data_IF_487095392334
#
_entry.id   IF_487095392334
#
_cell.length_a   1.000
_cell.length_b   1.000
_cell.length_c   1.000
_cell.angle_alpha   90.00
_cell.angle_beta   90.00
_cell.angle_gamma   90.00
#
_symmetry.space_group_name_H-M   'P 1'
#
loop_
_entity.id
_entity.type
_entity.pdbx_description
1 polymer ?
#
# COMPACT_ATOMS: atom_id res chain seq x y z
N UNK A 1 5.95 -16.58 18.69
CA UNK A 1 6.56 -17.85 18.87
C UNK A 1 7.65 -17.65 19.23
N UNK A 2 8.29 -18.67 20.22
CA UNK A 2 9.95 -18.67 20.32
C UNK A 2 10.16 -18.50 19.47
N UNK A 3 10.23 -19.43 18.49
CA UNK A 3 10.61 -20.05 16.93
C UNK A 3 10.70 -18.73 16.15
N UNK A 4 10.02 -17.67 15.90
CA UNK A 4 9.63 -16.67 15.31
C UNK A 4 10.37 -15.09 15.65
N UNK A 5 10.24 -15.34 16.96
CA UNK A 5 11.09 -13.90 17.52
C UNK A 5 12.48 -13.30 16.91
N UNK A 6 13.05 -14.51 16.41
CA UNK A 6 14.63 -13.89 16.24
C UNK A 6 14.59 -13.56 14.76
N UNK A 7 13.57 -13.84 14.20
CA UNK A 7 13.50 -13.00 12.24
C UNK A 7 12.60 -12.21 12.35
N UNK A 8 11.80 -11.86 13.44
CA UNK A 8 11.24 -10.58 13.10
C UNK A 8 11.06 -9.80 12.06
N UNK A 9 12.44 -8.73 12.69
CA UNK A 9 12.47 -7.81 11.36
C UNK A 9 13.06 -8.27 9.94
N UNK A 10 13.37 -9.52 10.00
CA UNK A 10 13.79 -9.73 8.63
C UNK A 10 12.21 -10.41 8.09
N UNK A 11 10.71 -10.81 8.62
CA UNK A 11 10.10 -10.55 8.68
C UNK A 11 9.07 -9.46 8.17
N UNK A 12 9.30 -8.79 8.81
CA UNK A 12 8.63 -7.28 8.51
C UNK A 12 9.62 -6.86 7.40
N UNK A 13 10.57 -6.45 7.42
CA UNK A 13 11.40 -6.15 5.86
C UNK A 13 10.69 -6.77 4.43
N UNK A 14 10.65 -8.14 4.88
CA UNK A 14 10.09 -8.81 3.33
C UNK A 14 8.91 -8.55 3.52
N UNK A 15 8.13 -8.45 4.10
CA UNK A 15 6.68 -8.05 4.21
C UNK A 15 6.61 -6.73 3.35
N UNK A 16 7.08 -5.76 3.92
CA UNK A 16 7.32 -4.00 3.50
C UNK A 16 7.54 -4.40 2.45
N UNK A 17 8.87 -4.98 1.59
CA UNK A 17 8.85 -5.22 0.39
C UNK A 17 7.97 -5.71 -0.51
N UNK A 18 7.31 -6.88 -0.47
CA UNK A 18 5.85 -7.28 -1.05
C UNK A 18 4.76 -6.63 -0.78
N UNK A 19 4.11 -5.84 -0.02
CA UNK A 19 3.22 -5.20 0.20
C UNK A 19 3.45 -3.76 -0.53
N UNK A 20 4.82 -3.04 -0.75
CA UNK A 20 5.03 -2.19 -1.43
C UNK A 20 4.86 -2.48 -3.08
N UNK A 21 5.51 -3.40 -3.45
CA UNK A 21 5.35 -4.11 -4.71
C UNK A 21 3.48 -4.87 -5.54
N UNK A 22 3.59 -4.99 -4.14
CA UNK A 22 1.21 -5.44 -4.55
C UNK A 22 1.14 -4.07 -5.22
N UNK A 23 1.22 -3.39 -4.17
CA UNK A 23 0.58 -2.19 -4.15
C UNK A 23 1.09 -0.70 -5.69
N UNK A 24 2.28 -1.41 -5.99
CA UNK A 24 2.84 -0.46 -7.39
C UNK A 24 2.02 -1.52 -8.52
N UNK A 25 1.57 -2.48 -8.45
CA UNK A 25 1.15 -3.39 -9.06
C UNK A 25 -0.13 -2.48 -9.53
N UNK A 26 -0.89 -2.05 -8.76
CA UNK A 26 -2.20 -0.83 -8.54
C UNK A 26 -1.91 0.00 -9.44
N UNK A 27 -0.65 0.90 -8.88
CA UNK A 27 -0.32 1.69 -9.80
C UNK A 27 -0.13 1.72 -11.61
N UNK A 28 0.57 0.30 -10.99
CA UNK A 28 1.12 0.24 -12.87
C UNK A 28 -0.18 -0.06 -13.64
N UNK A 29 -1.19 -0.96 -13.23
CA UNK A 29 -2.72 -1.23 -13.60
C UNK A 29 -3.13 0.29 -14.00
N UNK A 30 -2.76 1.49 -13.02
CA UNK A 30 -3.71 2.50 -13.27
C UNK A 30 -2.94 3.20 -14.47
N UNK A 31 -1.52 3.49 -14.29
CA UNK A 31 -1.10 4.41 -14.92
C UNK A 31 -0.64 4.02 -16.80
N UNK A 32 -0.45 2.76 -16.43
CA UNK A 32 0.17 2.24 -18.18
C UNK A 32 -0.55 1.55 -18.49
N UNK A 33 -1.88 0.75 -18.15
CA UNK A 33 -2.68 0.01 -18.24
C UNK A 33 -2.43 -1.24 -18.46
N UNK A 34 -1.78 -1.78 -17.98
CA UNK A 34 -1.26 -3.22 -17.56
C UNK A 34 -1.92 -4.14 -16.58
N UNK A 35 -1.74 -5.27 -16.66
CA UNK A 35 -2.84 -6.37 -16.07
C UNK A 35 -3.92 -6.16 -16.02
N UNK A 36 -4.63 -5.67 -17.52
CA UNK A 36 -6.16 -5.57 -17.26
C UNK A 36 -6.15 -4.23 -17.68
N UNK A 37 -5.48 -3.24 -16.77
CA UNK A 37 -5.72 -1.34 -17.37
C UNK A 37 -6.96 -1.67 -16.21
N UNK A 38 -7.20 0.15 -16.18
CA UNK A 38 -8.84 0.48 -15.07
C UNK A 38 -10.00 0.52 -16.52
N UNK A 39 -11.68 -0.13 -15.75
CA UNK A 39 -12.64 0.16 -16.19
C UNK A 39 -12.31 1.38 -17.05
N UNK A 40 -13.36 1.33 -18.39
CA UNK A 40 -13.59 2.90 -19.35
C UNK A 40 -13.46 4.01 -18.63
N UNK A 41 -14.55 3.71 -17.19
CA UNK A 41 -15.57 4.36 -16.47
C UNK A 41 -14.82 5.21 -15.49
N UNK A 42 -13.79 4.99 -15.29
CA UNK A 42 -12.63 4.78 -13.99
C UNK A 42 -12.52 6.30 -14.06
N UNK A 43 -13.10 7.46 -12.81
CA UNK A 43 -12.78 8.25 -12.97
C UNK A 43 -11.39 8.91 -13.12
N UNK A 44 -10.79 10.27 -14.44
CA UNK A 44 -9.46 10.67 -14.60
C UNK A 44 -8.65 10.40 -13.08
N UNK A 45 -8.82 10.84 -12.51
CA UNK A 45 -8.23 11.71 -11.14
C UNK A 45 -8.16 10.63 -10.13
N UNK A 46 -8.83 9.21 -10.47
CA UNK A 46 -8.00 7.84 -9.88
C UNK A 46 -6.78 7.72 -10.97
N UNK A 47 -7.09 7.93 -11.82
CA UNK A 47 -5.76 7.51 -12.73
C UNK A 47 -4.53 7.74 -12.58
N UNK A 48 -4.50 9.26 -12.23
CA UNK A 48 -3.37 9.79 -12.25
C UNK A 48 -2.92 10.35 -10.53
N UNK A 49 -4.36 10.65 -10.13
CA UNK A 49 -3.72 10.88 -8.20
C UNK A 49 -3.31 9.31 -7.25
N UNK A 50 -4.09 8.30 -7.71
CA UNK A 50 -4.17 7.87 -6.92
C UNK A 50 -3.10 6.16 -7.84
N UNK A 51 -2.83 6.41 -8.92
CA UNK A 51 -1.84 5.55 -9.63
C UNK A 51 -0.63 5.93 -9.59
N UNK A 52 -0.40 7.53 -9.61
CA UNK A 52 0.99 7.44 -8.96
C UNK A 52 1.33 7.36 -7.76
N UNK A 53 0.38 7.63 -6.78
CA UNK A 53 0.63 7.19 -5.31
C UNK A 53 1.05 5.85 -5.26
N UNK A 54 -0.10 5.20 -5.71
CA UNK A 54 0.64 3.43 -5.61
C UNK A 54 1.69 2.89 -6.43
N UNK A 55 2.02 3.63 -7.76
CA UNK A 55 3.33 3.11 -7.84
C UNK A 55 4.37 4.16 -7.79
N UNK A 56 4.54 5.50 -7.14
CA UNK A 56 5.41 5.82 -6.51
C UNK A 56 5.76 5.24 -5.04
N UNK A 57 4.50 5.81 -4.49
CA UNK A 57 4.80 5.18 -2.94
C UNK A 57 4.97 3.91 -2.59
N UNK A 58 4.10 3.10 -3.55
CA UNK A 58 4.46 1.36 -3.46
C UNK A 58 6.09 0.88 -3.76
N UNK A 59 6.19 1.60 -4.63
CA UNK A 59 8.04 1.39 -5.00
C UNK A 59 8.97 2.00 -3.47
N UNK A 60 8.66 3.51 -3.32
CA UNK A 60 9.57 4.09 -2.19
C UNK A 60 9.18 2.91 -1.05
N UNK A 61 8.07 2.74 -0.25
CA UNK A 61 7.92 1.78 0.26
C UNK A 61 8.35 0.22 0.31
N UNK A 62 8.49 -0.05 -1.10
CA UNK A 62 9.19 -1.38 -1.22
C UNK A 62 10.77 -1.42 -1.17
N UNK A 63 11.23 0.03 -1.53
CA UNK A 63 13.14 0.31 -1.53
C UNK A 63 13.56 0.42 0.16
N UNK A 64 12.32 1.08 0.65
CA UNK A 64 12.65 1.59 2.05
C UNK A 64 12.62 3.10 2.32
N UNK A 65 12.58 3.54 0.50
CA UNK A 65 13.10 5.22 0.83
C UNK A 65 11.49 6.15 1.14
N UNK A 66 12.25 7.02 2.23
CA UNK A 66 11.40 7.79 2.99
C UNK A 66 9.87 6.95 2.96
N UNK A 67 10.09 5.87 4.25
CA UNK A 67 8.80 4.97 4.71
C UNK A 67 8.29 5.62 4.83
N UNK A 68 8.53 6.36 6.17
CA UNK A 68 7.12 6.97 7.13
C UNK A 68 6.51 7.83 6.59
N UNK A 69 6.99 8.59 5.44
CA UNK A 69 6.36 9.74 4.73
C UNK A 69 5.28 8.86 3.59
N UNK A 70 6.04 8.29 2.70
CA UNK A 70 5.43 7.50 1.65
C UNK A 70 4.11 6.29 2.27
N UNK A 71 4.48 5.98 3.28
CA UNK A 71 3.35 4.58 3.68
C UNK A 71 2.51 5.44 4.32
N UNK A 72 2.60 6.67 4.99
CA UNK A 72 1.56 7.50 5.64
C UNK A 72 0.52 7.85 4.41
N UNK A 73 1.34 8.80 3.04
CA UNK A 73 0.25 8.65 2.44
C UNK A 73 -0.63 7.56 1.63
N UNK A 74 0.18 6.15 1.35
CA UNK A 74 -0.40 5.36 1.01
C UNK A 74 -1.73 4.93 1.66
N UNK A 75 -1.48 5.32 3.04
CA UNK A 75 -2.05 4.70 4.06
C UNK A 75 -3.71 5.46 3.97
N UNK A 76 -3.67 7.39 3.76
CA UNK A 76 -4.36 7.84 4.05
C UNK A 76 -5.22 7.97 1.93
N UNK A 77 -4.08 7.34 1.24
CA UNK A 77 -5.13 7.14 -0.54
C UNK A 77 -5.85 5.81 0.21
N UNK A 78 -6.04 4.90 0.77
CA UNK A 78 -6.12 3.59 0.76
C UNK A 78 -7.73 3.93 1.86
N UNK A 79 -7.33 5.05 2.67
CA UNK A 79 -8.38 5.16 3.82
C UNK A 79 -9.50 5.83 2.89
N UNK A 80 -9.31 7.36 1.97
CA UNK A 80 -10.02 7.36 0.80
C UNK A 80 -10.71 6.87 0.23
N UNK A 81 -10.00 5.83 -0.40
CA UNK A 81 -10.79 4.94 -1.40
C UNK A 81 -11.72 4.00 -0.58
N UNK A 82 -11.62 3.65 0.24
CA UNK A 82 -12.79 3.05 1.10
C UNK A 82 -13.52 3.75 1.42
N UNK A 83 -13.87 5.18 1.57
CA UNK A 83 -14.92 5.93 1.67
C UNK A 83 -15.55 6.50 1.12
N UNK A 84 -14.72 6.59 -0.34
CA UNK A 84 -15.32 7.14 -1.56
C UNK A 84 -15.78 5.86 -2.38
N UNK A 85 -15.50 4.77 -2.77
CA UNK A 85 -15.52 3.61 -3.64
C UNK A 85 -16.73 2.17 -3.01
N UNK A 86 -16.45 2.24 -1.55
CA UNK A 86 -16.53 1.01 -0.89
C UNK A 86 -17.78 1.01 0.02
N UNK A 87 -17.57 2.36 1.37
CA UNK A 87 -18.37 2.38 2.32
C UNK A 87 -19.82 2.56 1.68
N UNK A 88 -20.60 2.86 0.61
CA UNK A 88 -21.47 3.12 0.47
C UNK A 88 -22.48 1.99 -0.01
N UNK A 89 -21.49 0.31 -0.34
CA UNK A 89 -22.48 -0.29 -1.21
C UNK A 89 -22.63 -1.67 -0.45
N UNK A 90 -22.62 -1.30 1.05
CA UNK A 90 -22.61 -2.34 1.97
C UNK A 90 -21.93 -2.38 3.00
N UNK A 91 -22.33 -3.09 4.45
CA UNK A 91 -22.07 -2.60 5.63
C UNK A 91 -21.00 -3.05 6.13
N UNK A 92 -20.73 -4.79 5.36
CA UNK A 92 -19.08 -5.59 5.80
C UNK A 92 -18.43 -5.01 4.99
N UNK A 93 -17.17 -5.16 5.16
CA UNK A 93 -16.11 -4.83 3.94
C UNK A 93 -16.27 -5.84 3.14
N UNK A 94 -16.45 -7.52 3.28
CA UNK A 94 -16.25 -8.22 2.08
C UNK A 94 -17.78 -8.24 1.22
N UNK A 95 -18.65 -7.73 1.70
CA UNK A 95 -19.71 -7.51 0.89
C UNK A 95 -19.65 -6.10 -0.15
N UNK A 96 -18.80 -5.39 0.22
CA UNK A 96 -18.96 -4.27 -0.01
C UNK A 96 -17.66 -3.86 -1.02
N UNK A 97 -16.75 -4.93 -1.09
CA UNK A 97 -15.56 -5.13 -1.99
C UNK A 97 -13.77 -4.36 -0.70
N UNK A 98 -14.38 -3.69 -0.17
CA UNK A 98 -13.50 -2.66 0.78
C UNK A 98 -11.79 -3.44 1.97
N UNK A 99 -12.15 -5.01 1.63
CA UNK A 99 -11.32 -5.30 2.56
C UNK A 99 -9.98 -5.30 2.17
N UNK A 100 -9.78 -5.12 0.67
CA UNK A 100 -8.66 -4.48 0.25
C UNK A 100 -7.70 -2.84 0.93
N UNK A 101 -8.84 -2.32 0.93
CA UNK A 101 -8.93 -0.77 0.55
C UNK A 101 -8.83 -0.71 2.43
N UNK A 102 -9.26 -1.60 3.38
CA UNK A 102 -9.01 -1.58 4.74
C UNK A 102 -7.26 -2.27 5.28
N UNK A 103 -7.17 -3.14 4.44
CA UNK A 103 -5.96 -3.97 4.83
C UNK A 103 -5.10 -3.36 4.29
N UNK A 104 -4.96 -2.53 3.42
CA UNK A 104 -3.32 -1.84 3.04
C UNK A 104 -3.62 -0.42 3.90
N UNK A 105 -4.70 0.18 3.81
CA UNK A 105 -4.75 1.27 4.56
C UNK A 105 -4.36 0.79 6.22
N UNK A 106 -4.06 0.02 6.95
CA UNK A 106 -3.91 -0.26 8.37
C UNK A 106 -2.04 -1.01 8.12
N UNK A 107 -2.00 -1.75 7.29
CA UNK A 107 -0.73 -2.39 6.94
C UNK A 107 0.32 -0.87 6.58
N UNK A 108 0.10 0.53 5.79
CA UNK A 108 0.88 0.96 6.17
C UNK A 108 0.77 2.16 6.59
N UNK A 109 -0.20 1.95 7.29
CA UNK A 109 0.02 2.67 9.00
C UNK A 109 0.85 2.64 9.98
N UNK A 110 0.82 0.97 10.15
CA UNK A 110 1.48 0.20 10.81
C UNK A 110 3.38 0.53 10.37
N UNK A 111 3.41 0.41 8.76
CA UNK A 111 4.51 0.49 8.64
C UNK A 111 4.88 1.99 8.67
N UNK A 112 4.41 3.36 8.55
CA UNK A 112 4.46 4.18 8.39
C UNK A 112 4.97 4.72 9.80
N UNK A 113 3.83 3.98 11.37
CA UNK A 113 4.53 3.85 12.42
C UNK A 113 6.03 2.99 12.63
N UNK A 114 5.72 2.44 12.68
CA UNK A 114 7.30 1.24 12.72
C UNK A 114 8.74 1.66 12.41
N UNK A 115 8.46 2.39 10.43
CA UNK A 115 9.78 2.95 9.86
C UNK A 115 10.34 1.93 8.89
N UNK A 116 11.67 2.05 8.70
CA UNK A 116 11.71 1.16 7.24
C UNK A 116 12.52 -0.09 7.85
N UNK A 117 13.26 -0.23 8.88
CA UNK A 117 13.80 -1.64 9.03
C UNK A 117 14.94 -2.44 8.19
N UNK A 118 15.11 -3.26 8.08
CA UNK A 118 15.72 -4.33 7.33
C UNK A 118 15.45 -4.03 5.87
N UNK A 119 16.38 -4.61 5.16
CA UNK A 119 16.67 -4.10 3.63
C UNK A 119 16.14 -2.68 3.27
N UNK A 120 16.18 -1.30 3.86
CA UNK A 120 15.63 0.04 3.20
C UNK A 120 17.32 0.32 3.04
N UNK A 121 16.91 1.31 1.50
CA UNK A 121 17.93 1.78 0.80
C UNK A 121 18.47 3.48 1.83
N UNK A 122 17.18 3.46 2.72
CA UNK A 122 18.26 4.68 3.94
C UNK A 122 18.45 4.16 5.17
N UNK A 123 19.12 3.04 4.89
CA UNK A 123 19.51 2.14 6.50
C UNK A 123 18.37 1.99 6.95
N UNK A 124 18.89 1.13 8.29
CA UNK A 124 17.90 0.72 9.04
C UNK A 124 17.11 1.44 10.28
N UNK A 125 16.89 2.35 9.87
CA UNK A 125 16.39 3.46 10.24
C UNK A 125 15.59 3.62 11.84
N UNK A 126 16.19 3.07 12.86
CA UNK A 126 16.14 3.03 14.38
C UNK A 126 16.08 4.23 14.70
#
# INVERSE_FOLDING_TARGET
>A
MKFLAPYEGTIFGVMRILIGLLFMQHGLQKVFGLFGGMPPEAPIFVKWVAGLIELVGGAMVAAGFMTRIAAFLCSGLMAAAYFMAHFGEGFFPIENGGELSILYCWIFLLIAAHGAGKFSVDGDGA
#
